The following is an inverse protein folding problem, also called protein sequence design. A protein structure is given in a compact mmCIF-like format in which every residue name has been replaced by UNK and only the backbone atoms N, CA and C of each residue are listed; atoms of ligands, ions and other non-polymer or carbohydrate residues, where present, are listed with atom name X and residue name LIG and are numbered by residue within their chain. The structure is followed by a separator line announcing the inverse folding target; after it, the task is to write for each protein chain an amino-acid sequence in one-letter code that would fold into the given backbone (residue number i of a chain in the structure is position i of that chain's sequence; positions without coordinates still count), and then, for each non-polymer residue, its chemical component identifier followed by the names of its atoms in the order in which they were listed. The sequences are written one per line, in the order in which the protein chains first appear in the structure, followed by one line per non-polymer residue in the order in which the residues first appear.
data_IF_550182594998
#
_entry.id   IF_550182594998
#
_cell.length_a   1.000
_cell.length_b   1.000
_cell.length_c   1.000
_cell.angle_alpha   90.00
_cell.angle_beta   90.00
_cell.angle_gamma   90.00
#
_symmetry.space_group_name_H-M   'P 1'
#
loop_
_entity.id
_entity.type
_entity.pdbx_description
1 polymer ?
#
# COMPACT_ATOMS: atom_id res chain seq x y z
N UNK A 1 17.20 -20.35 -29.03
CA UNK A 1 18.72 -20.97 -28.62
C UNK A 1 19.23 -20.40 -27.26
N UNK A 2 18.99 -20.88 -26.08
CA UNK A 2 20.22 -21.55 -25.29
C UNK A 2 21.56 -20.77 -24.38
N UNK A 3 21.66 -20.77 -23.41
CA UNK A 3 21.15 -21.51 -22.19
C UNK A 3 21.53 -20.85 -20.97
N UNK A 4 20.84 -20.83 -19.95
CA UNK A 4 20.75 -20.41 -18.59
C UNK A 4 21.37 -21.70 -17.67
N UNK A 5 22.60 -21.47 -17.42
CA UNK A 5 23.15 -22.81 -16.34
C UNK A 5 22.16 -22.54 -14.84
N UNK A 6 22.00 -23.68 -14.52
CA UNK A 6 21.74 -24.10 -12.85
C UNK A 6 23.39 -24.08 -12.28
N UNK A 7 23.78 -23.21 -11.72
CA UNK A 7 24.65 -23.03 -11.03
C UNK A 7 25.29 -24.31 -9.90
N UNK A 8 23.90 -25.03 -9.11
CA UNK A 8 24.20 -25.94 -8.54
C UNK A 8 23.56 -26.75 -8.51
N UNK A 9 23.23 -28.19 -8.38
CA UNK A 9 22.27 -29.51 -8.42
C UNK A 9 21.30 -29.44 -7.57
N UNK A 10 21.71 -28.95 -6.24
CA UNK A 10 20.91 -28.58 -5.31
C UNK A 10 19.88 -27.29 -5.13
N UNK A 11 20.07 -26.87 -6.67
CA UNK A 11 18.78 -26.33 -6.59
C UNK A 11 17.44 -26.53 -7.69
N UNK A 12 17.65 -27.91 -7.76
CA UNK A 12 17.28 -28.23 -9.24
C UNK A 12 15.15 -28.15 -9.02
N UNK A 13 15.00 -28.35 -7.39
CA UNK A 13 14.00 -28.60 -7.07
C UNK A 13 12.71 -27.32 -6.87
N UNK A 14 13.66 -26.14 -6.62
CA UNK A 14 12.88 -24.70 -6.66
C UNK A 14 12.64 -24.58 -8.09
N UNK A 15 13.36 -24.74 -9.12
CA UNK A 15 13.00 -24.16 -10.94
C UNK A 15 11.56 -25.32 -11.15
N UNK A 16 11.80 -26.63 -10.74
CA UNK A 16 10.49 -26.80 -11.40
C UNK A 16 9.06 -26.58 -10.66
N UNK A 17 9.15 -25.46 -9.19
CA UNK A 17 8.28 -25.02 -8.98
C UNK A 17 7.83 -23.56 -9.68
N UNK A 18 9.30 -23.01 -9.72
CA UNK A 18 9.24 -21.42 -10.30
C UNK A 18 9.00 -21.94 -11.86
N UNK A 19 9.24 -22.24 -12.69
CA UNK A 19 8.40 -22.64 -14.19
C UNK A 19 6.85 -22.35 -14.15
N UNK A 20 6.15 -23.60 -13.31
CA UNK A 20 4.93 -24.16 -13.26
C UNK A 20 4.28 -23.12 -12.90
N UNK A 21 4.63 -22.02 -11.96
CA UNK A 21 4.07 -20.80 -11.75
C UNK A 21 3.96 -19.52 -12.33
N UNK A 22 5.11 -19.33 -13.18
CA UNK A 22 5.24 -18.32 -14.27
C UNK A 22 3.74 -17.75 -15.31
N UNK A 23 3.09 -19.25 -15.52
CA UNK A 23 1.95 -19.18 -16.26
C UNK A 23 0.78 -18.43 -16.04
N UNK A 24 0.61 -18.58 -14.61
CA UNK A 24 -0.57 -18.34 -13.70
C UNK A 24 -0.87 -16.87 -13.39
N UNK A 25 -0.58 -16.05 -13.70
CA UNK A 25 -0.40 -14.51 -13.51
C UNK A 25 -0.66 -14.18 -11.87
N UNK A 26 -0.01 -14.78 -10.95
CA UNK A 26 0.08 -14.41 -10.03
C UNK A 26 1.04 -13.44 -9.62
N UNK A 27 0.72 -11.81 -9.19
CA UNK A 27 1.21 -10.83 -9.04
C UNK A 27 1.50 -10.46 -7.13
N UNK A 28 1.31 -11.76 -6.50
CA UNK A 28 1.78 -11.54 -5.27
C UNK A 28 2.99 -11.82 -5.23
N UNK A 29 3.79 -10.55 -5.17
CA UNK A 29 5.31 -10.66 -5.06
C UNK A 29 5.25 -10.26 -3.57
N UNK A 30 6.32 -10.85 -3.03
CA UNK A 30 6.78 -10.51 -1.07
C UNK A 30 7.94 -10.29 -1.54
N UNK A 31 8.63 -9.14 -0.84
CA UNK A 31 9.90 -9.26 -0.47
C UNK A 31 10.40 -9.81 1.07
N UNK A 32 11.33 -10.43 1.19
CA UNK A 32 11.96 -10.72 2.76
C UNK A 32 12.79 -9.38 3.23
N UNK A 33 12.11 -8.85 4.47
CA UNK A 33 12.87 -7.68 4.84
C UNK A 33 13.39 -8.64 6.01
N UNK A 34 14.79 -8.36 6.50
CA UNK A 34 15.77 -8.97 7.45
C UNK A 34 15.48 -8.63 8.76
N UNK A 35 14.73 -6.92 8.77
CA UNK A 35 14.47 -6.68 10.45
C UNK A 35 15.18 -5.88 10.81
N UNK A 36 15.72 -5.74 12.11
CA UNK A 36 16.81 -4.87 13.08
C UNK A 36 15.71 -3.65 13.62
N UNK A 37 16.72 -2.85 13.72
CA UNK A 37 16.68 -1.52 14.34
C UNK A 37 16.54 -0.59 13.33
N UNK A 38 15.17 0.30 13.91
CA UNK A 38 14.97 1.78 12.88
C UNK A 38 14.57 2.63 14.05
N UNK A 39 14.73 4.15 13.68
CA UNK A 39 14.21 5.33 14.47
C UNK A 39 12.80 4.94 13.58
N UNK A 40 11.67 5.13 14.28
CA UNK A 40 10.03 5.35 14.01
C UNK A 40 10.05 6.81 14.44
N UNK A 41 8.92 7.47 13.80
CA UNK A 41 8.47 8.47 13.99
C UNK A 41 9.45 9.96 13.26
N UNK A 42 8.97 10.60 14.03
CA UNK A 42 10.31 11.74 13.78
C UNK A 42 10.14 12.72 15.33
N UNK A 43 11.22 13.69 15.81
CA UNK A 43 11.56 14.48 16.62
C UNK A 43 10.95 15.42 15.77
N UNK A 44 10.74 15.97 14.26
CA UNK A 44 10.34 16.93 13.59
C UNK A 44 8.86 16.63 13.57
N UNK A 45 7.82 16.82 13.79
CA UNK A 45 6.58 16.55 13.14
C UNK A 45 6.21 17.58 13.13
N UNK A 46 5.21 17.16 11.43
CA UNK A 46 4.27 18.01 10.62
C UNK A 46 3.12 18.59 10.86
N UNK A 47 2.77 17.32 11.50
CA UNK A 47 1.18 17.36 12.28
C UNK A 47 1.20 17.21 13.34
N UNK A 48 1.72 17.81 14.77
CA UNK A 48 1.67 17.45 16.22
C UNK A 48 0.40 16.87 16.35
N UNK A 49 -0.52 16.85 16.22
CA UNK A 49 -2.16 16.42 16.03
C UNK A 49 -1.94 14.59 16.24
N UNK A 50 -1.22 14.31 15.20
CA UNK A 50 -1.51 12.79 14.28
C UNK A 50 0.05 12.35 15.22
N UNK A 51 0.51 12.86 16.31
CA UNK A 51 1.86 11.98 17.28
C UNK A 51 2.39 11.31 16.40
N UNK A 52 3.34 11.90 15.22
CA UNK A 52 4.55 11.75 14.37
C UNK A 52 5.75 11.30 15.80
N UNK A 53 5.22 12.37 16.49
CA UNK A 53 6.57 12.52 17.56
C UNK A 53 6.21 11.41 18.86
N UNK A 54 7.60 11.16 19.64
CA UNK A 54 8.68 11.14 19.87
C UNK A 54 9.10 9.99 18.90
N UNK A 55 10.38 10.62 18.08
CA UNK A 55 11.29 9.67 17.09
C UNK A 55 11.56 8.47 18.21
N UNK A 56 11.28 6.81 18.27
CA UNK A 56 11.47 6.20 19.15
C UNK A 56 12.41 5.12 18.14
N UNK A 57 13.37 4.18 18.86
CA UNK A 57 13.72 3.02 18.71
C UNK A 57 12.93 1.83 18.33
N UNK A 58 12.91 1.00 17.58
CA UNK A 58 11.87 -0.20 17.17
C UNK A 58 12.74 -1.28 16.94
N UNK A 59 13.29 -2.53 17.52
CA UNK A 59 13.79 -3.71 16.44
C UNK A 59 12.77 -4.62 16.50
N UNK A 60 12.41 -4.95 14.51
CA UNK A 60 11.42 -5.86 13.84
C UNK A 60 12.48 -7.31 13.66
N UNK A 61 11.79 -8.17 14.30
CA UNK A 61 12.39 -9.42 13.36
C UNK A 61 11.63 -9.55 12.09
N UNK A 62 12.52 -10.72 11.21
CA UNK A 62 12.29 -11.01 10.04
C UNK A 62 11.08 -11.15 9.19
N UNK A 63 10.72 -10.35 8.21
CA UNK A 63 8.96 -10.52 7.71
C UNK A 63 8.83 -10.52 6.25
N UNK A 64 7.94 -10.75 6.03
CA UNK A 64 7.50 -10.66 4.22
C UNK A 64 6.48 -9.52 4.26
N UNK A 65 6.74 -8.47 2.90
CA UNK A 65 5.58 -7.64 2.92
C UNK A 65 5.54 -7.44 1.00
N UNK A 66 4.34 -7.66 0.93
CA UNK A 66 3.85 -7.35 -0.35
C UNK A 66 4.68 -6.15 -1.14
N UNK A 67 5.33 -6.70 -2.51
CA UNK A 67 5.54 -5.34 -3.01
C UNK A 67 5.23 -4.23 -3.73
N UNK A 68 3.90 -4.41 -4.24
CA UNK A 68 2.62 -3.59 -4.51
C UNK A 68 1.49 -3.62 -3.67
N UNK A 69 0.66 -2.49 -3.37
CA UNK A 69 -0.45 -2.42 -3.33
C UNK A 69 -1.31 -3.62 -3.57
N UNK A 70 -2.31 -4.53 -3.16
CA UNK A 70 -3.17 -4.98 -4.06
C UNK A 70 -3.78 -4.53 -5.03
N UNK A 71 -4.14 -5.54 -6.44
CA UNK A 71 -4.44 -3.97 -7.21
C UNK A 71 -6.26 -4.88 -7.30
N UNK A 72 -6.75 -4.39 -8.07
CA UNK A 72 -8.09 -4.86 -8.54
C UNK A 72 -8.21 -6.38 -9.26
N UNK A 73 -7.09 -6.93 -9.85
CA UNK A 73 -6.99 -8.08 -9.96
C UNK A 73 -7.26 -9.49 -9.07
N UNK A 74 -6.71 -8.93 -8.02
CA UNK A 74 -6.08 -9.69 -7.22
C UNK A 74 -7.57 -9.59 -6.18
N UNK A 75 -8.01 -8.63 -5.74
CA UNK A 75 -9.09 -8.41 -4.97
C UNK A 75 -10.36 -9.14 -5.65
N UNK A 76 -10.17 -8.95 -7.01
CA UNK A 76 -11.31 -9.89 -7.99
C UNK A 76 -11.14 -11.38 -7.58
N UNK A 77 -10.15 -11.73 -7.58
CA UNK A 77 -10.31 -12.88 -7.16
C UNK A 77 -10.46 -13.65 -6.26
N UNK A 78 -10.45 -12.85 -5.06
CA UNK A 78 -10.58 -12.91 -3.47
C UNK A 78 -12.48 -13.10 -3.51
N UNK A 79 -12.80 -11.79 -3.99
CA UNK A 79 -14.01 -12.11 -4.20
C UNK A 79 -14.90 -12.80 -5.00
N UNK A 80 -14.44 -13.33 -6.50
CA UNK A 80 -14.96 -14.42 -6.62
C UNK A 80 -14.93 -15.85 -6.56
N UNK A 81 -14.12 -16.24 -5.30
CA UNK A 81 -13.15 -17.29 -5.09
C UNK A 81 -14.42 -17.52 -3.69
N UNK A 82 -14.74 -16.63 -3.32
CA UNK A 82 -15.01 -16.26 -1.66
C UNK A 82 -17.00 -16.01 -1.55
N UNK A 83 -17.40 -15.34 -2.43
CA UNK A 83 -18.42 -14.89 -2.71
C UNK A 83 -18.38 -13.40 -1.65
N UNK A 84 -17.31 -12.99 -1.09
CA UNK A 84 -17.05 -11.83 -0.22
C UNK A 84 -17.89 -10.77 -0.73
N UNK A 85 -18.99 -9.71 0.41
CA UNK A 85 -19.08 -8.93 -0.27
C UNK A 85 -18.99 -7.58 0.68
N UNK A 86 -18.04 -6.37 0.19
CA UNK A 86 -17.71 -5.50 1.49
C UNK A 86 -18.50 -4.85 1.70
N UNK A 87 -17.71 -3.80 2.87
CA UNK A 87 -18.79 -2.89 3.73
C UNK A 87 -18.90 -1.74 3.17
N UNK A 88 -18.91 -1.34 1.59
CA UNK A 88 -19.29 -0.51 1.08
C UNK A 88 -20.43 -1.03 -0.08
N UNK A 89 -19.96 -2.39 -0.37
CA UNK A 89 -21.73 -2.65 -1.01
C UNK A 89 -22.52 -2.98 -0.09
N UNK A 90 -22.25 -3.34 1.42
CA UNK A 90 -22.94 -3.55 2.48
C UNK A 90 -23.75 -2.51 3.00
N UNK A 91 -23.22 -0.98 3.33
CA UNK A 91 -23.69 0.13 3.36
C UNK A 91 -24.96 0.72 2.42
N UNK A 92 -23.86 0.45 1.08
CA UNK A 92 -24.68 0.71 -0.01
C UNK A 92 -24.27 2.13 -0.48
N UNK A 93 -23.29 2.69 0.42
CA UNK A 93 -22.18 3.89 -0.20
C UNK A 93 -20.91 3.88 -0.03
N UNK A 94 -20.00 4.45 -0.23
CA UNK A 94 -18.54 4.86 0.18
C UNK A 94 -18.37 6.94 -0.34
N UNK A 95 -17.17 7.12 0.21
CA UNK A 95 -17.09 8.20 -0.10
C UNK A 95 -15.88 8.39 -1.20
N UNK A 96 -16.64 9.50 -2.43
CA UNK A 96 -16.00 10.06 -3.56
C UNK A 96 -15.32 11.25 -3.29
N UNK A 97 -14.09 11.33 -4.21
CA UNK A 97 -13.85 12.92 -3.99
C UNK A 97 -15.15 13.16 -5.40
N UNK A 98 -15.25 14.83 -5.20
CA UNK A 98 -16.28 15.15 -5.46
C UNK A 98 -15.95 15.34 -6.75
N UNK A 99 -14.94 15.80 -7.31
CA UNK A 99 -14.17 16.32 -8.92
C UNK A 99 -13.89 14.84 -9.60
N UNK A 100 -14.35 13.66 -8.95
CA UNK A 100 -14.20 12.53 -9.32
C UNK A 100 -15.19 11.84 -10.24
N UNK A 101 -16.46 12.45 -9.90
CA UNK A 101 -17.98 12.02 -9.80
C UNK A 101 -18.65 12.74 -10.90
N UNK A 102 -19.22 11.64 -11.82
CA UNK A 102 -19.95 12.39 -12.86
C UNK A 102 -21.32 13.46 -12.25
N UNK A 103 -21.39 14.34 -12.93
CA UNK A 103 -22.41 15.55 -12.97
C UNK A 103 -23.98 14.64 -12.96
N UNK A 104 -24.04 13.27 -13.56
CA UNK A 104 -25.45 12.51 -12.66
C UNK A 104 -25.69 12.26 -11.97
N UNK A 105 -24.76 11.14 -11.47
CA UNK A 105 -24.26 10.42 -9.77
C UNK A 105 -24.14 11.97 -8.82
N UNK A 106 -23.49 13.15 -9.00
CA UNK A 106 -23.41 14.14 -8.81
C UNK A 106 -24.80 14.87 -8.04
N UNK A 107 -25.98 15.31 -9.03
CA UNK A 107 -26.96 15.65 -9.16
C UNK A 107 -28.18 15.02 -7.58
N UNK A 108 -27.60 14.28 -6.94
CA UNK A 108 -28.57 13.17 -6.28
C UNK A 108 -27.73 13.09 -5.03
N UNK A 109 -26.29 14.03 -4.90
CA UNK A 109 -26.06 14.46 -3.31
C UNK A 109 -25.95 15.36 -2.69
N UNK A 110 -26.77 15.68 -1.68
CA UNK A 110 -26.89 16.91 -0.62
C UNK A 110 -26.06 16.68 0.40
N UNK A 111 -25.26 15.92 0.43
CA UNK A 111 -24.17 15.91 2.05
C UNK A 111 -22.89 15.99 1.74
N UNK A 112 -22.17 16.32 2.11
CA UNK A 112 -20.81 16.15 2.11
C UNK A 112 -19.83 15.73 3.67
N UNK A 113 -19.02 15.94 3.76
CA UNK A 113 -18.36 15.29 5.21
C UNK A 113 -18.20 16.95 5.48
N UNK A 114 -18.69 16.96 6.77
CA UNK A 114 -18.17 18.58 7.17
C UNK A 114 -16.96 19.05 6.97
N UNK A 115 -15.44 18.31 7.95
CA UNK A 115 -14.99 18.71 7.70
C UNK A 115 -13.68 18.68 6.68
N UNK A 116 -14.59 18.72 5.53
CA UNK A 116 -14.07 17.72 3.92
C UNK A 116 -15.04 17.84 3.14
N UNK A 117 -15.53 19.32 2.44
CA UNK A 117 -16.67 19.42 1.54
C UNK A 117 -16.33 18.84 0.33
N UNK A 118 -15.29 18.21 -0.25
CA UNK A 118 -14.87 17.62 -1.52
C UNK A 118 -15.04 15.99 -1.51
N UNK A 119 -15.36 15.53 -0.12
CA UNK A 119 -15.70 13.91 0.02
C UNK A 119 -17.30 14.27 0.21
N UNK A 120 -18.08 13.35 -0.62
CA UNK A 120 -19.27 12.89 -1.35
C UNK A 120 -19.37 11.40 -0.61
N UNK A 121 -20.82 11.42 -0.16
CA UNK A 121 -20.99 10.10 0.24
C UNK A 121 -22.03 9.47 -1.34
N UNK A 122 -21.28 8.45 -2.21
CA UNK A 122 -22.12 7.96 -3.31
C UNK A 122 -22.43 6.76 -3.03
N UNK A 123 -23.79 6.95 -3.38
CA UNK A 123 -24.46 5.30 -3.52
C UNK A 123 -24.11 4.49 -4.51
N UNK A 124 -23.91 2.93 -3.89
CA UNK A 124 -22.93 2.12 -5.14
C UNK A 124 -22.12 2.85 -5.41
N UNK A 125 -21.27 3.80 -4.63
CA UNK A 125 -19.52 3.77 -5.17
C UNK A 125 -19.44 2.41 -4.23
N UNK A 126 -18.42 1.52 -4.80
CA UNK A 126 -17.49 -0.01 -4.09
C UNK A 126 -16.58 -0.02 -4.82
N UNK A 127 -15.79 -1.06 -4.47
CA UNK A 127 -14.36 -1.22 -5.30
C UNK A 127 -14.64 -1.82 -6.56
N UNK A 128 -16.08 -2.07 -7.17
CA UNK A 128 -15.65 -2.36 -8.40
C UNK A 128 -16.44 -0.87 -9.31
N UNK A 129 -16.83 -0.06 -8.64
CA UNK A 129 -17.30 0.85 -8.67
C UNK A 129 -17.04 2.35 -8.12
N UNK A 130 -15.69 2.38 -8.48
CA UNK A 130 -14.65 3.61 -7.43
C UNK A 130 -15.84 5.07 -7.44
N UNK A 131 -16.41 5.37 -8.79
CA UNK A 131 -16.35 6.72 -8.62
C UNK A 131 -17.80 7.38 -8.61
N UNK A 132 -18.58 5.79 -8.71
CA UNK A 132 -20.13 5.51 -8.70
C UNK A 132 -20.66 4.93 -9.55
N UNK A 133 -21.95 4.71 -9.64
CA UNK A 133 -22.57 3.30 -10.34
C UNK A 133 -22.39 2.93 -11.87
N UNK A 134 -21.78 4.16 -12.30
CA UNK A 134 -21.99 4.54 -13.83
C UNK A 134 -19.92 4.01 -13.67
N UNK A 135 -19.32 4.21 -12.99
CA UNK A 135 -17.90 3.80 -13.43
C UNK A 135 -18.00 1.59 -13.32
N UNK A 136 -16.40 1.75 -13.81
CA UNK A 136 -16.13 0.59 -13.24
C UNK A 136 -14.20 0.28 -14.00
N UNK A 137 -13.75 -0.92 -13.38
CA UNK A 137 -12.37 -1.08 -13.17
C UNK A 137 -11.70 -1.72 -14.08
N UNK A 138 -12.85 -2.24 -15.67
CA UNK A 138 -12.32 -2.97 -16.66
C UNK A 138 -10.77 -2.46 -17.13
N UNK A 139 -10.59 -1.42 -17.11
CA UNK A 139 -9.21 -0.56 -17.47
C UNK A 139 -8.36 -0.58 -16.63
N UNK A 140 -8.88 -0.40 -15.23
CA UNK A 140 -7.48 -0.38 -14.14
C UNK A 140 -7.38 -1.63 -13.23
N UNK A 141 -7.56 -2.84 -14.27
CA UNK A 141 -7.14 -4.28 -13.27
C UNK A 141 -5.96 -4.39 -12.69
N UNK A 142 -5.08 -3.44 -12.56
CA UNK A 142 -3.60 -3.71 -12.30
C UNK A 142 -3.41 -2.33 -11.13
N UNK A 143 -4.23 -1.44 -11.11
CA UNK A 143 -4.59 -0.36 -10.09
C UNK A 143 -5.16 -0.74 -8.25
N UNK A 144 -4.54 -0.46 -7.73
CA UNK A 144 -4.54 -0.80 -6.35
C UNK A 144 -6.55 -0.66 -6.42
N UNK A 145 -7.00 -1.92 -5.48
CA UNK A 145 -8.08 -1.92 -5.05
C UNK A 145 -8.44 -0.53 -3.84
N UNK A 146 -9.58 0.14 -4.04
CA UNK A 146 -10.31 1.56 -3.33
C UNK A 146 -11.32 0.73 -2.83
N UNK A 147 -11.65 1.70 -2.35
CA UNK A 147 -13.30 1.37 -0.92
C UNK A 147 -12.90 0.37 -0.27
N UNK A 148 -11.86 -0.04 0.34
CA UNK A 148 -11.92 -1.71 1.02
C UNK A 148 -11.37 -1.22 2.56
N UNK A 149 -12.85 -1.54 3.69
CA UNK A 149 -12.26 -1.29 4.66
C UNK A 149 -11.23 -1.95 5.79
N UNK A 150 -10.63 -1.48 6.65
CA UNK A 150 -9.93 -2.23 7.32
C UNK A 150 -10.20 -3.64 7.70
N UNK A 151 -11.75 -4.03 7.57
CA UNK A 151 -12.38 -5.72 7.89
C UNK A 151 -11.81 -6.16 6.25
N UNK A 152 -12.72 -5.76 5.31
CA UNK A 152 -12.40 -6.17 3.96
C UNK A 152 -10.70 -5.97 3.57
N UNK A 153 -9.80 -5.40 4.24
CA UNK A 153 -8.74 -5.71 4.03
C UNK A 153 -7.88 -7.09 4.67
N UNK A 154 -8.10 -6.83 6.02
CA UNK A 154 -7.86 -7.99 6.58
C UNK A 154 -8.57 -9.45 6.11
N UNK A 155 -9.63 -9.54 5.90
CA UNK A 155 -10.11 -10.73 5.41
C UNK A 155 -9.52 -11.24 4.23
N UNK A 156 -9.31 -9.97 2.88
CA UNK A 156 -8.10 -10.61 1.90
C UNK A 156 -6.96 -10.76 1.81
N UNK A 157 -6.29 -10.21 3.24
CA UNK A 157 -5.02 -10.90 3.69
C UNK A 157 -4.92 -12.19 4.13
N UNK A 158 -6.12 -12.08 4.94
CA UNK A 158 -6.32 -14.04 5.76
C UNK A 158 -6.12 -14.64 4.75
N UNK A 159 -7.02 -14.70 3.35
CA UNK A 159 -7.46 -15.44 2.35
C UNK A 159 -6.00 -15.79 1.63
N UNK A 160 -5.35 -14.47 1.09
CA UNK A 160 -4.35 -14.71 0.97
C UNK A 160 -3.46 -15.68 1.71
N UNK A 161 -3.47 -16.10 2.83
CA UNK A 161 -2.93 -16.39 4.17
C UNK A 161 -1.52 -16.00 4.60
N UNK A 162 -1.78 -14.08 4.85
CA UNK A 162 -1.28 -13.60 5.24
C UNK A 162 -1.95 -12.33 6.27
N UNK A 163 -1.59 -11.18 6.43
CA UNK A 163 -1.97 -10.75 7.41
C UNK A 163 -1.16 -9.03 7.07
N UNK A 164 -2.08 -8.26 7.42
CA UNK A 164 -1.69 -6.66 7.27
C UNK A 164 -0.62 -6.91 8.20
N UNK A 165 0.30 -5.87 7.59
CA UNK A 165 1.42 -5.09 8.50
C UNK A 165 1.22 -4.50 9.74
N UNK A 166 2.26 -4.38 10.33
CA UNK A 166 2.02 -3.73 11.31
C UNK A 166 2.62 -2.17 11.14
N UNK A 167 1.88 -1.08 12.02
CA UNK A 167 2.43 0.43 11.29
C UNK A 167 3.89 0.16 11.22
N UNK A 168 4.73 -0.20 12.59
CA UNK A 168 6.52 -0.20 12.87
C UNK A 168 6.50 -1.22 11.32
N UNK A 169 6.08 -2.12 11.06
CA UNK A 169 6.75 -2.87 10.14
C UNK A 169 6.20 -1.99 8.47
N UNK A 170 5.48 -1.13 8.50
CA UNK A 170 5.04 -0.52 7.66
C UNK A 170 6.72 0.44 7.11
N UNK A 171 6.60 0.88 8.31
CA UNK A 171 7.47 2.46 8.13
C UNK A 171 8.61 2.00 8.04
N UNK A 172 8.97 0.99 8.73
CA UNK A 172 10.51 0.25 8.25
C UNK A 172 10.40 -0.15 6.91
N UNK A 173 9.38 -0.77 6.32
CA UNK A 173 9.27 -1.13 5.03
C UNK A 173 9.88 -0.17 3.67
N UNK A 174 8.76 1.01 4.27
CA UNK A 174 8.57 2.46 3.77
C UNK A 174 10.25 3.40 3.80
N UNK A 175 10.60 3.48 5.01
CA UNK A 175 12.17 3.86 4.83
C UNK A 175 13.61 3.32 4.21
N UNK A 176 13.01 1.70 3.61
CA UNK A 176 13.84 1.54 2.50
C UNK A 176 15.34 1.44 3.08
N UNK A 177 15.61 1.36 4.51
CA UNK A 177 16.95 1.12 4.85
C UNK A 177 17.54 2.41 5.19
N UNK A 178 16.66 3.57 4.62
CA UNK A 178 17.61 4.86 5.44
C UNK A 178 17.20 5.16 6.42
N UNK A 179 17.99 6.02 7.29
CA UNK A 179 17.70 6.62 8.80
C UNK A 179 16.96 7.97 8.25
N UNK A 180 16.27 8.87 8.90
CA UNK A 180 15.85 10.33 9.05
C UNK A 180 15.61 10.84 7.91
N UNK A 181 14.98 10.08 6.95
CA UNK A 181 14.72 10.44 5.61
C UNK A 181 12.95 10.72 5.37
N UNK A 182 12.51 11.88 5.03
CA UNK A 182 11.20 12.40 4.95
C UNK A 182 10.19 10.89 3.62
N UNK A 183 10.92 10.71 3.03
CA UNK A 183 10.39 9.52 1.64
C UNK A 183 10.92 8.43 1.78
N UNK A 184 10.63 7.69 1.06
CA UNK A 184 11.36 6.26 0.55
C UNK A 184 12.64 6.58 0.17
N UNK A 185 12.90 7.83 -0.83
CA UNK A 185 14.45 8.14 -1.77
C UNK A 185 15.02 9.31 -1.26
N UNK A 186 14.89 9.68 0.28
CA UNK A 186 15.07 10.89 0.97
C UNK A 186 14.23 12.10 0.58
N UNK A 187 15.32 13.56 0.87
CA UNK A 187 14.47 14.44 1.79
C UNK A 187 14.16 15.04 0.43
N UNK A 188 14.16 15.12 -0.56
CA UNK A 188 14.13 16.15 -1.82
C UNK A 188 12.94 15.31 -2.94
N UNK A 189 12.12 15.88 -2.72
CA UNK A 189 10.39 15.57 -3.24
C UNK A 189 10.91 15.06 -4.69
N UNK A 190 11.71 15.71 -5.96
CA UNK A 190 11.22 15.50 -7.12
C UNK A 190 13.03 15.47 -7.15
N UNK A 191 14.03 14.42 -7.28
CA UNK A 191 15.54 14.44 -7.27
C UNK A 191 15.62 14.00 -8.39
N UNK A 192 16.37 14.98 -9.50
CA UNK A 192 16.64 15.36 -10.72
C UNK A 192 16.14 15.23 -11.40
N UNK A 193 14.53 15.73 -10.91
CA UNK A 193 13.25 16.21 -11.28
C UNK A 193 12.30 15.12 -12.18
N UNK A 194 12.56 14.16 -11.30
CA UNK A 194 12.16 12.28 -11.83
C UNK A 194 10.43 12.59 -10.92
N UNK A 195 9.67 12.63 -11.42
CA UNK A 195 8.34 11.99 -10.64
C UNK A 195 8.35 10.57 -10.01
N UNK A 196 8.15 10.29 -8.87
CA UNK A 196 8.19 9.19 -7.53
C UNK A 196 7.16 8.55 -7.11
N UNK A 197 6.44 9.44 -7.34
CA UNK A 197 5.15 9.11 -6.36
C UNK A 197 3.96 9.78 -6.80
N UNK A 198 2.97 9.04 -6.65
CA UNK A 198 1.37 9.48 -7.03
C UNK A 198 0.96 10.38 -6.51
N UNK A 199 0.95 11.83 -6.08
CA UNK A 199 0.12 12.52 -5.56
C UNK A 199 -0.49 14.30 -6.37
N UNK A 200 -1.25 14.99 -5.42
CA UNK A 200 -1.90 15.69 -6.23
C UNK A 200 -0.61 17.10 -6.52
N UNK A 201 -0.92 17.37 -7.91
CA UNK A 201 -0.36 18.61 -8.04
C UNK A 201 -1.44 19.68 -8.69
N UNK A 202 -0.89 21.04 -8.07
CA UNK A 202 -1.74 22.13 -8.41
C UNK A 202 -2.81 22.88 -7.13
N UNK A 203 -4.26 22.62 -7.79
CA UNK A 203 -5.11 23.74 -6.54
C UNK A 203 -5.61 22.50 -5.64
N UNK A 204 -5.56 21.98 -4.84
CA UNK A 204 -6.20 21.04 -4.27
C UNK A 204 -7.36 22.38 -3.58
N UNK A 205 -8.98 21.60 -3.63
CA UNK A 205 -9.13 20.04 -4.22
C UNK A 205 -10.08 20.46 -5.94
N UNK A 206 -9.67 21.98 -6.04
CA UNK A 206 -10.03 22.50 -7.59
C UNK A 206 -9.92 21.87 -8.94
N UNK A 207 -8.43 21.58 -9.10
CA UNK A 207 -7.27 21.35 -10.09
C UNK A 207 -6.07 20.79 -9.93
N UNK A 208 -6.59 19.20 -10.09
CA UNK A 208 -5.18 18.43 -10.43
C UNK A 208 -4.81 18.32 -11.88
N UNK A 209 -3.46 18.84 -12.12
CA UNK A 209 -2.81 18.91 -13.49
C UNK A 209 -2.49 17.53 -13.69
N UNK A 210 -2.24 16.80 -12.96
CA UNK A 210 -1.82 15.55 -13.37
C UNK A 210 -0.22 15.44 -14.00
N UNK A 211 1.04 15.96 -13.26
CA UNK A 211 2.15 16.07 -13.73
C UNK A 211 3.01 14.84 -13.67
N UNK A 212 2.20 14.34 -12.40
CA UNK A 212 3.04 12.24 -12.48
C UNK A 212 2.68 12.01 -13.10
N UNK A 213 1.16 12.12 -14.25
CA UNK A 213 0.78 11.18 -15.31
C UNK A 213 -0.63 10.72 -15.07
N UNK A 214 -1.29 10.69 -13.23
CA UNK A 214 -1.98 10.48 -12.87
C UNK A 214 -3.51 11.32 -12.25
N UNK A 215 -4.72 11.30 -12.35
CA UNK A 215 -5.55 12.24 -11.70
C UNK A 215 -6.13 11.50 -10.53
N UNK A 216 -6.18 10.27 -10.89
CA UNK A 216 -6.71 9.03 -9.40
C UNK A 216 -5.37 8.45 -9.15
N UNK A 217 -6.16 6.69 -9.12
CA UNK A 217 -5.25 5.97 -8.66
C UNK A 217 -4.32 5.88 -10.32
N UNK A 218 -2.70 5.16 -9.88
CA UNK A 218 -1.62 4.78 -11.04
C UNK A 218 -1.55 3.32 -10.36
N UNK A 219 -1.24 2.54 -11.65
CA UNK A 219 -1.05 1.03 -11.60
C UNK A 219 -0.20 0.87 -11.03
N UNK A 220 0.06 -0.30 -10.06
CA UNK A 220 0.64 -0.62 -8.82
C UNK A 220 1.97 -0.90 -8.95
N UNK A 221 2.45 -0.99 -10.13
CA UNK A 221 4.00 -1.49 -10.65
C UNK A 221 4.68 -0.06 -11.35
N UNK A 222 4.01 1.01 -11.27
CA UNK A 222 4.52 2.13 -11.60
C UNK A 222 5.59 3.00 -10.52
N UNK A 223 6.08 3.96 -10.88
CA UNK A 223 7.07 4.84 -9.85
C UNK A 223 8.13 4.23 -9.36
N UNK A 224 8.70 4.68 -8.26
CA UNK A 224 10.47 4.44 -7.72
C UNK A 224 9.71 3.22 -6.97
N UNK A 225 11.07 2.59 -7.15
CA UNK A 225 11.10 1.03 -6.43
C UNK A 225 12.22 1.47 -5.12
N UNK A 226 11.97 1.10 -4.07
CA UNK A 226 12.63 1.68 -2.94
C UNK A 226 13.95 0.80 -2.63
N UNK A 227 14.80 0.80 -2.37
CA UNK A 227 16.00 -0.09 -2.22
C UNK A 227 15.44 -1.23 -1.35
N UNK A 228 14.38 -1.56 -0.86
CA UNK A 228 13.99 -2.64 -0.53
C UNK A 228 12.83 -3.13 -1.52
N UNK A 229 12.77 -2.89 -2.59
CA UNK A 229 12.33 -3.50 -3.68
C UNK A 229 10.83 -3.68 -3.61
N UNK A 230 9.87 -2.21 -2.95
CA UNK A 230 8.88 -1.65 -2.61
C UNK A 230 8.74 -0.38 -3.33
N UNK A 231 7.26 -0.52 -4.21
CA UNK A 231 6.72 0.35 -5.00
C UNK A 231 5.69 1.25 -4.20
N UNK A 232 5.58 2.42 -4.45
CA UNK A 232 3.89 2.66 -4.10
C UNK A 232 4.07 3.22 -2.33
N UNK A 233 5.09 2.84 -1.74
CA UNK A 233 5.11 3.08 -0.32
C UNK A 233 4.56 4.68 0.65
N UNK A 234 4.48 5.68 -0.71
CA UNK A 234 3.70 6.80 -0.73
C UNK A 234 3.49 7.25 -1.60
N UNK A 235 2.11 8.01 -1.57
CA UNK A 235 1.29 8.42 -2.68
C UNK A 235 0.15 7.07 -3.30
N UNK A 236 -0.30 7.14 -3.83
CA UNK A 236 -1.31 6.34 -4.78
C UNK A 236 -2.19 6.32 -3.93
N UNK A 237 -2.46 5.21 -3.40
CA UNK A 237 -3.46 4.83 -2.08
C UNK A 237 -3.02 5.12 -0.72
N UNK A 238 -4.14 5.59 0.42
CA UNK A 238 -3.68 4.82 1.65
C UNK A 238 -3.59 3.25 1.96
N UNK A 239 -2.41 3.33 2.75
CA UNK A 239 -2.64 1.59 2.92
C UNK A 239 -2.67 1.85 4.55
N UNK A 240 -3.88 0.77 5.07
CA UNK A 240 -4.21 -0.18 6.10
C UNK A 240 -3.62 -0.74 6.92
N UNK A 241 -2.88 -0.70 8.34
CA UNK A 241 -2.52 -1.60 8.67
C UNK A 241 -3.03 -2.16 9.87
N UNK A 242 -2.26 -2.90 10.68
CA UNK A 242 -2.98 -3.74 11.96
C UNK A 242 -3.44 -3.13 12.69
N UNK A 243 -2.69 -1.75 13.25
CA UNK A 243 -2.63 -1.47 14.85
C UNK A 243 -3.75 -0.26 14.71
N UNK A 244 -4.19 -0.31 16.33
CA UNK A 244 -4.91 0.54 16.50
C UNK A 244 -4.26 2.21 16.74
N UNK A 245 -5.04 2.99 16.72
CA UNK A 245 -4.68 4.79 16.99
C UNK A 245 -4.48 5.05 18.07
N UNK A 246 -3.42 5.62 18.27
CA UNK A 246 -2.67 6.24 19.21
C UNK A 246 -1.97 7.45 19.28
N UNK A 247 -2.03 8.78 19.43
CA UNK A 247 -0.71 9.56 19.78
C UNK A 247 0.12 9.55 20.46
N UNK A 248 -0.13 8.52 21.69
CA UNK A 248 0.84 8.71 22.99
C UNK A 248 2.20 7.45 22.53
N UNK A 249 3.58 7.57 22.43
CA UNK A 249 4.38 6.95 22.39
C UNK A 249 5.16 7.19 23.27
N UNK A 250 5.60 5.73 23.48
CA UNK A 250 6.91 6.07 24.31
C UNK A 250 8.68 6.00 23.14
N UNK A 251 9.05 6.68 23.95
CA UNK A 251 10.33 6.50 23.51
C UNK A 251 11.41 5.69 24.57
N UNK A 252 10.76 5.14 25.41
CA UNK A 252 12.04 4.46 26.82
C UNK A 252 12.33 3.25 26.12
N UNK A 253 14.06 3.42 25.85
CA UNK A 253 13.99 1.95 25.40
C UNK A 253 13.85 1.42 24.28
N UNK A 254 14.18 0.56 23.40
CA UNK A 254 13.92 -0.42 22.08
C UNK A 254 12.17 -1.21 22.64
N UNK A 255 11.66 -0.80 21.84
CA UNK A 255 10.23 -1.77 21.62
C UNK A 255 10.78 -2.86 20.26
N UNK A 256 10.35 -4.35 20.91
CA UNK A 256 11.02 -5.30 20.04
C UNK A 256 9.11 -5.48 19.53
N UNK A 257 9.12 -5.31 17.82
CA UNK A 257 7.69 -5.63 17.42
C UNK A 257 6.85 -5.41 17.85
N UNK A 258 6.25 -3.96 17.64
CA UNK A 258 5.02 -3.36 18.62
C UNK A 258 4.15 -3.70 17.45
N UNK A 259 2.82 -3.70 18.46
CA UNK A 259 1.84 -4.04 17.82
C UNK A 259 0.77 -2.90 18.41
N UNK A 260 0.77 -2.04 18.43
CA UNK A 260 0.05 -0.67 18.90
C UNK A 260 -0.47 -0.98 19.97
N UNK A 261 -1.53 -0.65 20.48
CA UNK A 261 -2.03 -0.19 21.52
C UNK A 261 -3.50 -1.14 21.03
N UNK A 262 -3.57 -2.35 22.43
CA UNK A 262 -4.32 -3.54 22.70
C UNK A 262 -6.07 -2.92 22.13
N UNK A 263 -6.34 -2.03 22.34
CA UNK A 263 -7.56 -1.39 21.83
C UNK A 263 -7.72 -0.35 21.49
N UNK A 264 -8.64 0.06 20.66
CA UNK A 264 -9.07 1.32 20.18
C UNK A 264 -10.12 1.50 19.39
N UNK A 265 -10.35 3.01 19.08
CA UNK A 265 -11.50 3.25 17.62
C UNK A 265 -11.14 3.40 16.87
N UNK A 266 -10.63 3.69 16.27
CA UNK A 266 -9.62 3.74 14.78
C UNK A 266 -8.47 2.99 14.76
N UNK A 267 -7.99 2.38 13.40
CA UNK A 267 -7.17 1.89 13.11
C UNK A 267 -6.31 2.76 11.93
N UNK A 268 -4.81 2.35 12.22
CA UNK A 268 -3.81 3.30 11.45
C UNK A 268 -3.82 3.11 10.25
N UNK A 269 -3.30 4.16 8.92
CA UNK A 269 -3.84 3.90 7.98
C UNK A 269 -2.11 5.05 7.66
N UNK A 270 -1.19 4.77 6.75
CA UNK A 270 0.03 5.20 6.37
C UNK A 270 0.28 5.89 4.78
N UNK A 271 1.23 6.13 4.23
CA UNK A 271 1.25 6.44 3.06
C UNK A 271 0.98 7.80 2.52
N UNK A 272 -0.39 8.31 2.80
CA UNK A 272 -0.85 9.30 1.63
C UNK A 272 -1.92 8.49 0.61
N UNK A 273 -2.23 9.29 -0.28
CA UNK A 273 -2.60 8.86 -1.33
C UNK A 273 -2.27 9.75 -2.58
N UNK A 274 -2.93 9.63 -3.74
CA UNK A 274 -2.83 10.64 -4.96
C UNK A 274 -3.40 12.05 -5.19
N UNK A 275 -4.84 11.96 -3.57
CA UNK A 275 -5.45 13.70 -3.21
C UNK A 275 -4.44 13.99 -2.51
N UNK A 276 -3.28 13.75 -1.76
CA UNK A 276 -2.65 14.22 -0.97
C UNK A 276 -1.46 15.43 -1.53
N UNK A 277 -1.84 16.58 -1.31
CA UNK A 277 -0.70 17.94 -1.30
C UNK A 277 -0.11 18.31 -0.46
N UNK A 278 1.19 19.41 -0.68
CA UNK A 278 1.55 19.80 0.82
C UNK A 278 0.81 20.97 1.60
N UNK A 279 0.28 21.65 1.07
CA UNK A 279 -0.59 22.99 1.39
C UNK A 279 -2.28 22.01 2.14
N UNK A 280 -2.34 20.90 2.48
CA UNK A 280 -3.33 20.27 2.85
C UNK A 280 -2.96 19.22 3.78
N UNK A 281 -2.24 18.37 2.49
CA UNK A 281 -2.56 16.63 3.32
C UNK A 281 -1.02 16.88 3.16
N UNK A 282 0.10 17.11 3.96
CA UNK A 282 1.29 16.40 3.22
C UNK A 282 1.88 14.61 4.16
N UNK A 283 1.16 14.02 4.07
CA UNK A 283 1.64 13.18 4.54
C UNK A 283 1.88 12.02 3.66
N UNK A 284 2.20 12.21 2.69
CA UNK A 284 3.37 11.21 1.80
C UNK A 284 4.78 11.01 2.24
N UNK A 285 4.51 11.00 3.50
CA UNK A 285 6.47 10.85 4.47
C UNK A 285 5.92 9.66 4.97
N UNK A 286 7.01 9.00 5.13
CA UNK A 286 6.98 7.79 5.82
C UNK A 286 6.83 7.42 7.53
N UNK A 287 6.85 8.77 7.89
CA UNK A 287 6.71 9.16 9.47
C UNK A 287 5.26 9.55 9.82
N UNK A 288 4.54 10.27 8.45
CA UNK A 288 3.63 10.64 8.55
C UNK A 288 2.05 8.86 8.77
N UNK A 289 1.61 9.53 9.60
CA UNK A 289 0.21 8.71 9.84
C UNK A 289 -1.28 9.11 9.80
N UNK A 290 -2.01 8.48 9.75
CA UNK A 290 -3.69 8.78 10.20
C UNK A 290 -4.28 7.69 10.31
N UNK A 291 -5.75 7.57 10.77
CA UNK A 291 -6.62 7.14 10.74
C UNK A 291 -8.08 7.17 10.59
N UNK A 292 -8.64 6.14 10.73
CA UNK A 292 -10.10 6.23 10.24
C UNK A 292 -10.46 4.75 11.10
N UNK A 293 -11.58 5.17 11.44
CA UNK A 293 -12.77 3.74 11.59
C UNK A 293 -12.47 2.14 10.93
N UNK A 294 -12.55 1.62 12.00
CA UNK A 294 -12.34 0.35 10.24
C UNK A 294 -13.15 -0.51 9.46
N UNK A 295 -14.54 0.55 9.39
CA UNK A 295 -15.79 0.04 8.53
C UNK A 295 -15.40 1.44 7.58
N UNK A 296 -14.60 2.18 8.13
CA UNK A 296 -14.55 3.26 6.58
C UNK A 296 -13.92 2.88 5.24
N UNK A 297 -14.82 3.50 4.40
CA UNK A 297 -14.06 3.45 2.94
C UNK A 297 -14.12 4.69 2.09
N UNK A 298 -13.11 4.81 1.41
CA UNK A 298 -12.93 6.08 0.95
C UNK A 298 -12.08 5.18 -0.91
N UNK A 299 -12.20 6.68 -2.05
CA UNK A 299 -12.04 6.44 -3.18
C UNK A 299 -10.13 6.38 -3.49
N UNK A 300 -9.79 6.41 -2.04
CA UNK A 300 -7.97 6.74 -1.99
C UNK A 300 -7.30 5.70 -0.51
N UNK A 301 -8.34 4.72 -0.37
CA UNK A 301 -8.05 3.58 0.93
C UNK A 301 -8.05 2.14 -0.11
N UNK A 302 -6.73 1.86 0.39
CA UNK A 302 -6.47 0.63 0.14
C UNK A 302 -5.57 -0.24 0.92
N UNK A 303 -4.82 -1.49 0.51
CA UNK A 303 -4.25 -2.13 1.21
C UNK A 303 -3.22 -3.04 0.49
N UNK A 304 -1.74 -3.01 1.46
CA UNK A 304 -1.15 -4.57 1.28
C UNK A 304 -0.86 -5.54 1.81
N UNK A 305 -0.71 -6.55 1.50
CA UNK A 305 -0.23 -7.75 3.35
C UNK A 305 1.18 -7.72 3.27
N UNK A 306 1.13 -7.80 4.59
CA UNK A 306 2.34 -8.84 5.40
C UNK A 306 2.47 -10.37 5.32
N UNK A 307 3.78 -10.65 5.85
CA UNK A 307 3.71 -12.41 6.31
C UNK A 307 5.03 -12.77 6.97
N UNK A 308 4.79 -13.38 8.29
CA UNK A 308 5.71 -13.81 8.97
C UNK A 308 6.75 -15.06 8.31
N UNK A 309 5.94 -15.62 7.35
CA UNK A 309 6.12 -16.74 6.64
C UNK A 309 6.14 -16.47 4.96
N UNK A 310 6.78 -16.71 4.12
CA UNK A 310 6.19 -17.28 2.55
C UNK A 310 4.93 -17.74 2.90
N UNK A 311 3.86 -17.36 2.22
CA UNK A 311 2.79 -18.00 2.03
C UNK A 311 3.10 -19.20 0.68
N UNK A 312 2.45 -20.05 0.34
CA UNK A 312 2.88 -21.71 -0.36
C UNK A 312 2.69 -21.10 -1.89
N UNK A 313 1.75 -19.75 -2.16
CA UNK A 313 1.43 -19.35 -3.24
C UNK A 313 1.94 -18.10 -3.85
N UNK A 314 3.08 -17.53 -2.39
CA UNK A 314 3.80 -16.38 -2.83
C UNK A 314 4.85 -16.29 -4.11
N UNK A 315 5.03 -15.82 -4.85
CA UNK A 315 6.68 -15.51 -5.36
C UNK A 315 7.75 -14.69 -4.58
N UNK A 316 8.92 -15.07 -4.14
CA UNK A 316 10.23 -14.57 -3.70
C UNK A 316 10.55 -13.63 -4.88
N UNK A 317 10.76 -12.29 -4.30
CA UNK A 317 11.64 -11.79 -5.32
C UNK A 317 12.84 -11.06 -4.27
N UNK A 318 13.80 -11.50 -4.93
CA UNK A 318 14.94 -10.94 -4.03
C UNK A 318 16.35 -11.51 -3.95
N UNK A 319 17.71 -10.73 -3.92
CA UNK A 319 18.56 -11.31 -3.97
C UNK A 319 18.76 -11.90 -2.29
N UNK A 320 19.48 -13.40 -2.10
CA UNK A 320 19.63 -14.32 -1.08
C UNK A 320 20.66 -13.93 -0.42
N UNK A 321 21.66 -13.63 0.41
CA UNK A 321 22.63 -14.04 0.97
C UNK A 321 22.22 -14.70 2.38
N UNK A 322 22.27 -16.13 2.25
CA UNK A 322 22.83 -16.71 3.39
C UNK A 322 24.42 -16.97 3.30
N UNK A 323 25.19 -17.40 4.16
CA UNK A 323 26.37 -17.10 4.60
C UNK A 323 27.48 -18.12 3.03
N UNK A 324 28.27 -17.01 2.95
CA UNK A 324 29.52 -16.81 1.75
C UNK A 324 29.31 -17.82 0.55
N UNK A 325 28.34 -17.95 0.36
CA UNK A 325 28.01 -18.63 -1.25
C UNK A 325 26.54 -17.45 -1.79
N UNK A 326 27.18 -16.97 -2.61
CA UNK A 326 25.90 -16.26 -3.34
C UNK A 326 25.13 -17.05 -4.69
N UNK A 327 23.82 -17.07 -4.31
CA UNK A 327 23.00 -17.76 -5.44
C UNK A 327 22.25 -16.87 -6.40
N UNK A 328 22.89 -16.83 -7.52
CA UNK A 328 22.32 -15.62 -8.74
C UNK A 328 20.99 -16.32 -9.39
N UNK A 329 19.53 -15.96 -9.34
CA UNK A 329 18.86 -16.33 -9.69
C UNK A 329 18.34 -15.13 -10.81
N UNK A 330 18.84 -15.28 -12.03
CA UNK A 330 18.12 -14.34 -13.38
C UNK A 330 17.05 -15.23 -14.40
N UNK A 331 16.20 -14.29 -13.70
CA UNK A 331 14.67 -14.68 -14.60
C UNK A 331 14.40 -13.61 -15.58
N UNK A 332 14.83 -14.11 -17.03
CA UNK A 332 14.46 -12.81 -18.24
C UNK A 332 12.56 -13.56 -18.69
N UNK A 333 12.28 -12.52 -18.43
CA UNK A 333 10.42 -12.76 -18.89
C UNK A 333 10.92 -12.51 -20.37
N UNK A 334 10.25 -13.57 -21.23
CA UNK A 334 9.76 -12.84 -22.13
C UNK A 334 7.94 -12.71 -21.97
N UNK A 335 7.94 -11.78 -22.13
CA UNK A 335 5.90 -11.17 -22.40
C UNK A 335 5.39 -11.89 -23.76
N UNK A 336 4.54 -12.28 -23.75
CA UNK A 336 3.44 -12.53 -24.67
C UNK A 336 2.96 -11.86 -25.13
N UNK A 337 2.90 -10.74 -24.17
CA UNK A 337 2.00 -9.37 -25.03
C UNK A 337 2.87 -8.35 -25.29
N UNK A 338 3.52 -8.07 -26.46
CA UNK A 338 3.76 -7.06 -27.16
C UNK A 338 3.23 -7.47 -28.36
#
# INVERSE_FOLDING_TARGET
MKHLRVVQPQCKHLWRALERRAQTGQTSQMVFLQGGEFTMGSDEPVFVADGEAPARRVFLDGFYIDVHEASNAEFQKFVESTGYKTEAETFGDSFVLDSAISEATKSGITQAVAAAPWWLPVKGADWRHPEGPDSNIDDRMDHPVVHVSWNDALAFCKWMKKRLPTEAEWEYACRGGLENRLFPWGNKWNPKGEVRANIWEGEFPSKNTAEDGFIGTAPVTVFHTSKFGLKNMIGNVWEWTNDWWTTQHSNKGVMVDPKGPPQGTDKVKKGGSFMCHKNYCYRYRCAARSQNTPDTTAYNVGVRCASDTLPSDSVLVGNYTAGHQECWIWVRFSSPYL
#
